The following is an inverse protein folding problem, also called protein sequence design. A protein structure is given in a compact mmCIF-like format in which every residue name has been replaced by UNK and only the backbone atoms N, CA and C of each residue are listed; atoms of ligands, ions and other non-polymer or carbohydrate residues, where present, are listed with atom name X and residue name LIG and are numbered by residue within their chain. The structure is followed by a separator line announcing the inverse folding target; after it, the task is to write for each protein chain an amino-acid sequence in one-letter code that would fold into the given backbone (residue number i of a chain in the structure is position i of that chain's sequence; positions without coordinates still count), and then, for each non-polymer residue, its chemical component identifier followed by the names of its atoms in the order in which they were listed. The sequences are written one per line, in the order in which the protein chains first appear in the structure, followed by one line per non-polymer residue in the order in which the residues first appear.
data_IF_742085627985
#
_entry.id   IF_742085627985
#
_cell.length_a   1.000
_cell.length_b   1.000
_cell.length_c   1.000
_cell.angle_alpha   90.00
_cell.angle_beta   90.00
_cell.angle_gamma   90.00
#
_symmetry.space_group_name_H-M   'P 1'
#
loop_
_entity.id
_entity.type
_entity.pdbx_description
1 polymer ?
#
# COMPACT_ATOMS: atom_id res chain seq x y z
N UNK A 1 96.25 -80.70 -76.95
CA UNK A 1 95.68 -80.85 -75.27
C UNK A 1 95.93 -79.80 -74.46
N UNK A 2 97.43 -79.25 -74.70
CA UNK A 2 97.50 -78.03 -74.20
C UNK A 2 96.53 -76.88 -73.89
N UNK A 3 96.24 -76.14 -75.01
CA UNK A 3 95.30 -75.14 -75.46
C UNK A 3 94.15 -75.18 -74.68
N UNK A 4 93.44 -76.62 -74.79
CA UNK A 4 92.01 -76.89 -73.73
C UNK A 4 92.05 -76.83 -72.46
N UNK A 5 93.37 -77.54 -71.71
CA UNK A 5 93.49 -76.93 -70.58
C UNK A 5 93.80 -75.79 -70.35
N UNK A 6 94.04 -74.90 -70.93
CA UNK A 6 94.24 -73.36 -70.63
C UNK A 6 93.14 -72.76 -70.79
N UNK A 7 91.90 -72.90 -71.47
CA UNK A 7 90.42 -72.58 -71.83
C UNK A 7 89.41 -72.90 -70.57
N UNK A 8 90.05 -73.80 -70.45
CA UNK A 8 89.08 -74.37 -68.88
C UNK A 8 90.16 -73.66 -67.74
N UNK A 9 90.68 -73.73 -67.77
CA UNK A 9 91.06 -72.70 -66.47
C UNK A 9 91.20 -71.53 -66.65
N UNK A 10 91.01 -70.80 -67.55
CA UNK A 10 90.18 -69.78 -67.18
C UNK A 10 89.09 -69.19 -67.70
N UNK A 11 87.98 -70.24 -68.22
CA UNK A 11 86.72 -70.81 -67.57
C UNK A 11 86.19 -71.07 -66.15
N UNK A 12 87.35 -71.89 -65.50
CA UNK A 12 86.82 -71.88 -64.06
C UNK A 12 87.22 -70.41 -63.27
N UNK A 13 88.47 -69.44 -63.82
CA UNK A 13 88.85 -68.81 -63.29
C UNK A 13 87.66 -67.27 -62.93
N UNK A 14 87.54 -67.30 -64.42
CA UNK A 14 85.86 -66.62 -64.53
C UNK A 14 84.81 -66.59 -64.06
N UNK A 15 84.28 -68.49 -63.81
CA UNK A 15 83.61 -68.59 -62.32
C UNK A 15 83.54 -68.09 -61.42
N UNK A 16 85.28 -68.39 -60.82
CA UNK A 16 85.09 -67.72 -59.88
C UNK A 16 85.01 -66.49 -59.25
N UNK A 17 85.56 -65.58 -60.45
CA UNK A 17 85.05 -64.19 -60.49
C UNK A 17 83.86 -64.08 -60.17
N UNK A 18 82.81 -64.90 -61.23
CA UNK A 18 81.46 -64.26 -61.20
C UNK A 18 80.74 -64.79 -59.75
N UNK A 19 81.07 -65.71 -59.27
CA UNK A 19 80.72 -66.02 -58.01
C UNK A 19 81.30 -65.45 -56.78
N UNK A 20 82.47 -64.74 -56.93
CA UNK A 20 83.16 -63.72 -56.27
C UNK A 20 81.97 -62.01 -56.24
N UNK A 21 81.62 -61.89 -57.31
CA UNK A 21 80.90 -60.89 -57.67
C UNK A 21 79.54 -61.00 -57.34
N UNK A 22 79.20 -61.89 -57.84
CA UNK A 22 77.53 -62.43 -57.19
C UNK A 22 77.50 -62.62 -55.41
N UNK A 23 78.50 -62.98 -55.01
CA UNK A 23 78.27 -62.77 -53.38
C UNK A 23 78.72 -61.26 -52.48
N UNK A 24 79.64 -60.89 -53.53
CA UNK A 24 79.61 -59.23 -53.15
C UNK A 24 78.44 -58.33 -53.84
N UNK A 25 77.66 -58.43 -54.82
CA UNK A 25 76.66 -57.71 -54.83
C UNK A 25 75.12 -58.06 -54.09
N UNK A 26 75.38 -59.89 -53.22
CA UNK A 26 74.24 -59.99 -52.70
C UNK A 26 74.39 -59.23 -51.00
N UNK A 27 75.73 -59.01 -50.59
CA UNK A 27 75.81 -58.57 -49.30
C UNK A 27 76.24 -57.62 -49.41
N UNK A 28 76.41 -56.21 -50.48
CA UNK A 28 75.62 -54.88 -51.07
C UNK A 28 73.97 -54.60 -50.90
N UNK A 29 73.46 -55.88 -51.58
CA UNK A 29 72.14 -55.68 -51.51
C UNK A 29 71.28 -56.11 -50.28
N UNK A 30 72.13 -57.08 -48.98
CA UNK A 30 71.53 -57.11 -47.55
C UNK A 30 72.19 -55.55 -47.37
N UNK A 31 72.88 -55.26 -47.28
CA UNK A 31 73.55 -54.04 -46.60
C UNK A 31 72.38 -52.69 -46.88
N UNK A 32 71.97 -52.19 -48.23
CA UNK A 32 71.59 -51.89 -48.71
C UNK A 32 69.64 -51.78 -47.65
N UNK A 33 69.36 -53.42 -47.68
CA UNK A 33 67.54 -53.31 -47.25
C UNK A 33 68.07 -53.37 -45.85
N UNK A 34 69.43 -53.70 -45.02
CA UNK A 34 69.36 -53.28 -43.89
C UNK A 34 69.11 -51.53 -43.36
N UNK A 35 70.02 -50.61 -44.13
CA UNK A 35 69.99 -49.60 -44.50
C UNK A 35 68.62 -48.86 -44.42
N UNK A 36 67.83 -49.37 -45.26
CA UNK A 36 66.47 -49.08 -46.04
C UNK A 36 65.48 -49.49 -44.65
N UNK A 37 65.58 -50.40 -43.88
CA UNK A 37 64.93 -50.69 -43.05
C UNK A 37 65.23 -49.96 -41.43
N UNK A 38 66.74 -49.30 -41.10
CA UNK A 38 67.07 -48.42 -40.21
C UNK A 38 66.28 -47.07 -40.25
N UNK A 39 66.03 -47.00 -41.72
CA UNK A 39 65.65 -45.76 -42.09
C UNK A 39 63.95 -45.69 -41.96
N UNK A 40 63.53 -46.79 -42.62
CA UNK A 40 62.62 -46.59 -42.36
C UNK A 40 61.73 -46.55 -40.82
N UNK A 41 62.46 -47.53 -39.80
CA UNK A 41 62.07 -47.46 -37.81
C UNK A 41 62.70 -46.08 -38.01
N UNK A 42 63.35 -44.95 -38.49
CA UNK A 42 63.78 -43.66 -37.97
C UNK A 42 62.78 -42.64 -38.34
N UNK A 43 62.13 -43.43 -39.53
CA UNK A 43 61.10 -42.05 -39.95
C UNK A 43 59.56 -42.46 -39.48
N UNK A 44 59.66 -43.67 -38.89
CA UNK A 44 58.26 -44.22 -38.07
C UNK A 44 58.29 -43.53 -36.96
N UNK A 45 59.76 -43.57 -36.47
CA UNK A 45 59.59 -43.39 -34.63
C UNK A 45 59.61 -42.10 -35.04
N UNK A 46 59.94 -41.12 -35.83
CA UNK A 46 59.91 -39.81 -36.04
C UNK A 46 58.57 -39.07 -36.10
N UNK A 47 57.77 -39.76 -36.72
CA UNK A 47 56.11 -39.60 -36.97
C UNK A 47 55.29 -40.04 -36.02
N UNK A 48 56.28 -40.85 -35.04
CA UNK A 48 55.37 -41.36 -33.94
C UNK A 48 55.06 -40.36 -32.75
N UNK A 49 56.57 -40.22 -32.56
CA UNK A 49 57.06 -38.63 -32.00
C UNK A 49 56.27 -37.49 -32.16
N UNK A 50 56.23 -37.28 -33.52
CA UNK A 50 55.47 -36.17 -33.71
C UNK A 50 54.05 -35.81 -33.63
N UNK A 51 53.57 -36.92 -33.58
CA UNK A 51 51.78 -37.60 -33.44
C UNK A 51 51.98 -37.57 -31.76
N UNK A 52 52.45 -38.14 -31.46
CA UNK A 52 52.86 -37.66 -30.00
C UNK A 52 52.75 -36.19 -28.84
N UNK A 53 53.53 -35.69 -29.72
CA UNK A 53 54.05 -34.18 -29.36
C UNK A 53 52.70 -33.62 -29.98
N UNK A 54 51.97 -33.65 -30.87
CA UNK A 54 51.15 -32.82 -31.55
C UNK A 54 49.83 -33.19 -30.22
N UNK A 55 49.83 -34.51 -30.17
CA UNK A 55 47.92 -34.70 -29.20
C UNK A 55 48.40 -34.05 -28.12
N UNK A 56 49.83 -34.11 -27.82
CA UNK A 56 50.34 -33.52 -26.38
C UNK A 56 49.56 -32.20 -26.07
N UNK A 57 50.03 -31.36 -27.18
CA UNK A 57 49.95 -29.67 -27.33
C UNK A 57 48.35 -29.58 -27.37
N UNK A 58 47.73 -30.19 -28.28
CA UNK A 58 46.30 -30.20 -28.19
C UNK A 58 45.53 -30.54 -27.05
N UNK A 59 45.90 -31.34 -26.52
CA UNK A 59 45.69 -31.67 -25.25
C UNK A 59 46.19 -30.59 -23.83
N UNK A 60 46.88 -30.05 -23.81
CA UNK A 60 47.06 -28.55 -23.33
C UNK A 60 46.67 -27.61 -23.71
N UNK A 61 46.06 -27.63 -24.94
CA UNK A 61 45.02 -26.17 -25.41
C UNK A 61 43.99 -26.41 -25.01
N UNK A 62 43.46 -27.83 -25.31
CA UNK A 62 42.23 -27.87 -24.77
C UNK A 62 42.38 -27.52 -22.87
N UNK A 63 42.93 -28.40 -22.27
CA UNK A 63 43.20 -27.96 -20.82
C UNK A 63 43.06 -26.54 -20.67
N UNK A 64 43.76 -25.92 -21.12
CA UNK A 64 44.41 -24.39 -20.91
C UNK A 64 42.62 -23.64 -20.78
N UNK A 65 42.41 -23.91 -22.22
CA UNK A 65 41.21 -23.48 -22.92
C UNK A 65 39.78 -23.94 -21.82
N UNK A 66 39.65 -25.33 -21.53
CA UNK A 66 38.67 -25.45 -20.47
C UNK A 66 38.84 -25.15 -19.19
N UNK A 67 39.90 -24.68 -18.33
CA UNK A 67 40.37 -24.23 -17.06
C UNK A 67 40.13 -22.05 -17.32
N UNK A 68 40.25 -21.87 -18.55
CA UNK A 68 40.09 -20.62 -18.69
C UNK A 68 38.46 -20.40 -18.53
N UNK A 69 37.95 -21.34 -19.11
CA UNK A 69 35.78 -21.06 -19.37
C UNK A 69 35.44 -21.61 -17.90
N UNK A 70 35.78 -21.95 -17.03
CA UNK A 70 35.68 -22.76 -15.69
C UNK A 70 36.06 -21.62 -14.42
N UNK A 71 37.13 -21.30 -14.77
CA UNK A 71 37.63 -19.87 -13.74
C UNK A 71 37.02 -18.98 -14.01
N UNK A 72 36.37 -18.39 -15.39
CA UNK A 72 35.60 -17.28 -16.09
C UNK A 72 34.57 -17.55 -15.41
N UNK A 73 33.82 -18.48 -15.45
CA UNK A 73 31.98 -18.81 -15.20
C UNK A 73 32.29 -19.04 -13.77
N UNK A 74 33.26 -19.54 -12.91
CA UNK A 74 33.51 -18.97 -11.19
C UNK A 74 33.39 -18.02 -11.05
N UNK A 75 33.93 -17.31 -11.42
CA UNK A 75 34.36 -15.67 -11.40
C UNK A 75 33.57 -14.52 -11.34
N UNK A 76 32.41 -15.25 -12.59
CA UNK A 76 31.55 -14.77 -13.03
C UNK A 76 29.95 -15.07 -12.09
N UNK A 77 29.94 -16.22 -11.31
CA UNK A 77 29.25 -16.44 -10.32
C UNK A 77 29.30 -15.86 -8.97
N UNK A 78 31.01 -15.93 -8.65
CA UNK A 78 30.81 -15.14 -7.30
C UNK A 78 30.65 -13.71 -7.28
N UNK A 79 31.13 -12.99 -8.85
CA UNK A 79 30.64 -11.65 -8.75
C UNK A 79 29.22 -11.38 -8.65
N UNK A 80 28.18 -12.34 -9.54
CA UNK A 80 26.39 -12.01 -9.54
C UNK A 80 26.39 -12.27 -8.32
N UNK A 81 26.73 -14.21 -7.27
CA UNK A 81 26.87 -14.07 -5.71
C UNK A 81 26.84 -12.52 -5.04
N UNK A 82 27.95 -11.97 -5.48
CA UNK A 82 28.16 -11.00 -4.31
C UNK A 82 27.30 -9.64 -4.76
N UNK A 83 27.38 -9.09 -6.29
CA UNK A 83 26.08 -8.35 -6.50
C UNK A 83 24.51 -8.44 -5.62
N UNK A 84 24.50 -10.29 -5.92
CA UNK A 84 22.78 -10.58 -5.27
C UNK A 84 22.98 -10.08 -3.67
N UNK A 85 23.93 -10.44 -3.34
CA UNK A 85 23.74 -10.04 -1.69
C UNK A 85 24.23 -8.86 -1.28
N UNK A 86 25.12 -8.20 -2.01
CA UNK A 86 24.61 -6.19 -1.77
C UNK A 86 23.30 -6.10 -2.02
N UNK A 87 22.94 -6.14 -3.23
CA UNK A 87 21.27 -6.14 -3.68
C UNK A 87 20.29 -6.16 -2.24
N UNK A 88 20.32 -7.23 -1.83
CA UNK A 88 19.44 -8.11 -0.67
C UNK A 88 20.18 -7.26 0.67
N UNK A 89 21.37 -7.03 1.12
CA UNK A 89 21.50 -5.97 2.16
C UNK A 89 20.74 -4.67 1.88
N UNK A 90 20.92 -4.31 0.92
CA UNK A 90 20.63 -2.68 0.35
C UNK A 90 18.84 -3.00 0.74
N UNK A 91 18.81 -3.68 0.07
CA UNK A 91 16.98 -3.97 0.57
C UNK A 91 16.64 -3.98 1.82
N UNK A 92 17.15 -5.28 2.66
CA UNK A 92 17.03 -5.31 3.95
C UNK A 92 17.26 -3.91 5.00
N UNK A 93 18.47 -3.32 4.19
CA UNK A 93 18.58 -1.69 5.10
C UNK A 93 17.55 -0.82 4.70
N UNK A 94 16.99 -0.59 3.76
CA UNK A 94 15.96 -0.08 3.31
C UNK A 94 14.55 -0.14 4.02
N UNK A 95 14.46 -1.58 4.15
CA UNK A 95 13.35 -2.35 5.02
C UNK A 95 13.08 -2.25 6.26
N UNK A 96 14.44 -1.95 6.24
CA UNK A 96 14.61 -2.03 8.27
C UNK A 96 14.70 -0.29 8.67
N UNK A 97 15.21 0.56 7.72
CA UNK A 97 15.15 2.25 7.55
C UNK A 97 13.20 2.28 8.38
N UNK A 98 12.48 1.85 7.35
CA UNK A 98 11.12 1.87 7.28
C UNK A 98 10.86 1.52 8.23
N UNK A 99 11.18 0.65 9.12
CA UNK A 99 10.59 -0.61 10.32
C UNK A 99 10.55 0.51 11.08
N UNK A 100 11.86 1.02 11.18
CA UNK A 100 12.46 2.03 12.37
C UNK A 100 11.38 3.40 12.23
N UNK A 101 11.76 4.01 11.11
CA UNK A 101 10.66 4.86 10.76
C UNK A 101 9.59 4.85 11.32
N UNK A 102 8.54 4.05 11.47
CA UNK A 102 7.30 3.69 11.09
C UNK A 102 7.02 3.55 12.96
N UNK A 103 8.33 2.75 13.60
CA UNK A 103 7.84 2.47 15.26
C UNK A 103 8.25 3.97 15.66
N UNK A 104 9.31 4.66 15.00
CA UNK A 104 9.39 5.71 15.44
C UNK A 104 8.09 6.70 15.72
N UNK A 105 7.47 6.63 14.58
CA UNK A 105 6.44 7.69 14.12
C UNK A 105 5.43 7.20 14.87
N UNK A 106 4.54 5.95 15.44
CA UNK A 106 4.05 5.47 16.17
C UNK A 106 4.18 5.41 17.67
N UNK A 107 5.32 5.92 17.94
CA UNK A 107 5.93 6.32 19.40
C UNK A 107 5.74 7.82 19.66
N UNK A 108 6.22 8.21 19.46
CA UNK A 108 6.19 9.91 19.30
C UNK A 108 4.38 10.28 19.20
N UNK A 109 4.08 9.37 18.38
CA UNK A 109 2.90 9.67 18.29
C UNK A 109 2.02 9.15 20.04
N UNK A 110 2.21 8.22 20.32
CA UNK A 110 1.80 7.68 21.45
C UNK A 110 2.13 8.28 22.32
N UNK A 111 3.24 8.87 22.91
CA UNK A 111 3.99 9.57 23.90
C UNK A 111 2.93 11.30 23.81
N UNK A 112 3.21 11.55 22.48
CA UNK A 112 1.98 13.01 22.57
C UNK A 112 0.64 12.60 23.00
N UNK A 113 -0.46 11.61 22.23
CA UNK A 113 -1.65 11.70 22.92
C UNK A 113 -1.92 11.48 24.33
N UNK A 114 -0.35 10.75 25.29
CA UNK A 114 -0.69 10.51 26.76
C UNK A 114 -0.17 12.06 27.14
N UNK A 115 0.41 12.96 26.86
CA UNK A 115 1.00 13.89 27.34
C UNK A 115 -0.57 15.32 27.03
N UNK A 116 -0.83 14.73 25.94
CA UNK A 116 -2.56 15.56 25.70
C UNK A 116 -3.11 15.06 26.60
N UNK A 117 -3.47 13.76 26.73
CA UNK A 117 -4.41 13.21 28.19
C UNK A 117 -3.97 13.99 29.84
N UNK A 118 -3.46 14.14 29.78
CA UNK A 118 -2.72 14.53 31.12
C UNK A 118 -3.18 16.15 30.85
N UNK A 119 -3.15 16.51 30.00
CA UNK A 119 -3.40 17.62 29.98
C UNK A 119 -4.46 18.74 29.71
N UNK A 120 -5.70 17.73 29.09
CA UNK A 120 -6.73 17.62 29.40
C UNK A 120 -7.64 17.66 30.49
N UNK A 121 -6.91 16.26 30.90
CA UNK A 121 -6.97 16.15 32.67
C UNK A 121 -6.85 17.13 33.20
N UNK A 122 -5.92 17.47 33.34
CA UNK A 122 -5.63 18.76 34.18
C UNK A 122 -6.36 20.14 34.42
N UNK A 123 -6.65 20.27 32.57
CA UNK A 123 -7.11 21.37 32.29
C UNK A 123 -8.48 21.50 32.82
N UNK A 124 -9.56 20.15 33.11
CA UNK A 124 -10.98 19.44 33.10
C UNK A 124 -10.86 19.88 34.61
N UNK A 125 -10.20 19.41 35.24
CA UNK A 125 -9.95 19.51 36.55
C UNK A 125 -10.22 21.29 37.35
N UNK A 126 -8.89 21.92 36.97
CA UNK A 126 -8.83 23.35 36.88
C UNK A 126 -9.78 23.95 36.19
N UNK A 127 -10.85 23.82 35.61
CA UNK A 127 -11.68 24.07 34.75
C UNK A 127 -13.06 23.85 36.19
N UNK A 128 -13.39 22.77 35.82
CA UNK A 128 -13.93 21.85 37.46
C UNK A 128 -14.06 22.97 38.74
N UNK A 129 -12.76 23.14 38.82
CA UNK A 129 -13.04 24.18 40.04
C UNK A 129 -12.74 25.59 40.20
N UNK A 130 -12.75 26.10 39.10
CA UNK A 130 -13.16 27.33 38.81
C UNK A 130 -14.78 27.24 38.61
N UNK A 131 -15.26 26.11 38.30
CA UNK A 131 -17.11 26.12 37.85
C UNK A 131 -17.58 25.85 39.32
N UNK A 132 -16.66 25.22 40.23
CA UNK A 132 -17.39 25.16 41.66
C UNK A 132 -17.06 26.44 42.89
N UNK A 133 -15.90 26.96 42.66
CA UNK A 133 -15.86 27.96 43.43
C UNK A 133 -16.47 29.43 42.57
N UNK A 134 -16.90 29.36 41.22
CA UNK A 134 -17.85 30.50 40.48
C UNK A 134 -19.03 30.12 41.72
N UNK A 135 -19.84 28.55 41.84
CA UNK A 135 -21.20 28.12 41.97
C UNK A 135 -20.93 28.39 43.46
N UNK A 136 -20.24 28.45 44.38
CA UNK A 136 -20.45 28.49 45.86
C UNK A 136 -20.44 30.19 46.18
N UNK A 137 -19.52 31.05 45.25
CA UNK A 137 -19.59 32.53 45.46
C UNK A 137 -20.74 32.89 44.61
N UNK A 138 -21.76 32.25 43.80
CA UNK A 138 -22.69 33.06 42.45
C UNK A 138 -23.95 33.04 43.56
N UNK A 139 -24.61 31.97 44.39
CA UNK A 139 -25.77 32.32 44.44
C UNK A 139 -26.59 33.75 45.05
N UNK A 140 -25.20 33.86 46.04
CA UNK A 140 -26.10 35.21 47.00
C UNK A 140 -25.57 36.66 45.77
N UNK A 141 -25.10 36.64 44.34
CA UNK A 141 -23.88 37.16 44.14
C UNK A 141 -25.30 37.58 42.62
N UNK A 142 -25.82 36.24 42.45
CA UNK A 142 -27.10 36.32 40.99
C UNK A 142 -28.07 36.97 41.91
N UNK A 143 -28.31 36.72 43.10
CA UNK A 143 -29.82 37.26 43.99
C UNK A 143 -29.74 38.30 43.51
N UNK A 144 -28.52 39.39 44.40
CA UNK A 144 -28.40 40.88 44.23
C UNK A 144 -28.38 41.14 42.91
N UNK A 145 -27.64 40.73 41.84
CA UNK A 145 -27.52 40.66 40.24
C UNK A 145 -28.79 40.92 39.65
N UNK A 146 -29.89 39.98 39.99
CA UNK A 146 -30.99 39.53 39.57
C UNK A 146 -32.04 40.85 40.53
N UNK A 147 -32.01 41.09 41.65
CA UNK A 147 -32.45 42.17 42.21
C UNK A 147 -31.78 43.40 42.01
N UNK A 148 -31.11 44.02 41.46
CA UNK A 148 -30.53 45.27 40.98
C UNK A 148 -30.76 45.22 39.51
N UNK A 149 -30.97 44.17 38.57
CA UNK A 149 -31.38 44.40 37.14
C UNK A 149 -33.05 44.65 37.19
N UNK A 150 -33.66 43.63 38.13
CA UNK A 150 -34.93 44.43 38.28
C UNK A 150 -35.30 45.64 38.80
N UNK A 151 -34.64 46.29 39.49
CA UNK A 151 -34.62 47.79 40.11
C UNK A 151 -34.44 48.63 39.17
N UNK A 152 -33.77 48.34 37.98
CA UNK A 152 -33.22 48.99 36.59
C UNK A 152 -33.79 49.34 35.69
N UNK A 153 -35.10 47.77 35.57
CA UNK A 153 -36.08 48.10 34.97
C UNK A 153 -37.35 48.26 35.31
N UNK A 154 -37.83 48.36 36.78
CA UNK A 154 -38.96 48.52 37.19
C UNK A 154 -39.19 49.99 36.88
N UNK A 155 -38.75 51.16 37.04
CA UNK A 155 -39.10 52.30 36.02
C UNK A 155 -39.86 52.11 34.78
N UNK A 156 -39.45 51.46 33.72
CA UNK A 156 -39.98 51.05 32.43
C UNK A 156 -41.10 50.47 32.63
N UNK A 157 -41.03 49.65 33.41
CA UNK A 157 -42.80 48.39 33.76
C UNK A 157 -43.18 49.71 34.27
N UNK A 158 -43.30 50.42 35.31
CA UNK A 158 -43.81 50.87 36.10
C UNK A 158 -44.46 52.10 34.98
N UNK A 159 -43.85 52.69 33.95
CA UNK A 159 -44.24 53.56 32.83
C UNK A 159 -45.37 52.96 31.89
N UNK A 160 -44.96 51.30 31.28
CA UNK A 160 -46.23 50.94 30.78
C UNK A 160 -47.60 50.81 31.57
N UNK A 161 -47.08 49.95 32.85
CA UNK A 161 -48.22 49.55 33.23
C UNK A 161 -49.05 50.98 33.86
N UNK A 162 -48.65 52.21 33.60
CA UNK A 162 -49.41 53.33 34.03
C UNK A 162 -49.88 53.85 32.80
N UNK A 163 -49.61 53.54 31.61
CA UNK A 163 -50.01 54.37 30.10
C UNK A 163 -51.19 53.19 29.89
N UNK A 164 -52.02 52.45 30.64
CA UNK A 164 -53.55 52.29 30.42
C UNK A 164 -54.05 53.03 31.19
N UNK A 165 -53.66 53.61 32.89
CA UNK A 165 -54.43 54.44 33.52
C UNK A 165 -54.90 56.02 32.84
N UNK A 166 -53.19 56.35 32.11
CA UNK A 166 -53.94 57.83 31.39
C UNK A 166 -55.11 58.08 30.19
N UNK A 167 -55.26 55.99 29.61
CA UNK A 167 -56.55 56.40 28.84
C UNK A 167 -58.04 56.07 28.93
N UNK A 168 -58.13 56.14 30.23
CA UNK A 168 -59.49 56.30 31.18
C UNK A 168 -59.73 57.22 31.55
N UNK A 169 -59.99 58.27 30.47
CA UNK A 169 -60.72 59.33 31.08
C UNK A 169 -62.29 59.57 31.75
N UNK A 170 -62.78 58.12 32.07
CA UNK A 170 -64.01 57.81 33.19
C UNK A 170 -64.80 56.66 32.31
N UNK A 171 -64.92 56.17 33.22
CA UNK A 171 -65.70 54.99 32.80
C UNK A 171 -67.42 55.27 32.32
N UNK A 172 -67.09 55.89 31.14
CA UNK A 172 -68.79 56.23 30.58
C UNK A 172 -69.26 54.77 30.13
N UNK A 173 -70.48 54.61 30.90
CA UNK A 173 -70.93 53.58 31.06
C UNK A 173 -72.33 53.75 29.95
N UNK A 174 -72.02 52.72 28.57
CA UNK A 174 -72.81 53.04 27.80
C UNK A 174 -74.34 51.75 27.31
N UNK A 175 -74.92 52.14 28.50
CA UNK A 175 -75.78 51.44 28.22
C UNK A 175 -76.67 50.79 27.14
N UNK A 176 -76.45 49.87 26.60
CA UNK A 176 -76.57 49.51 25.22
C UNK A 176 -78.07 48.55 25.00
N UNK A 177 -79.12 49.23 25.48
CA UNK A 177 -80.45 48.52 25.33
C UNK A 177 -81.05 48.95 24.12
N UNK A 178 -81.32 47.62 23.12
CA UNK A 178 -81.99 47.62 22.21
C UNK A 178 -81.37 48.99 20.65
N UNK A 179 -81.27 48.03 19.85
CA UNK A 179 -81.90 47.93 18.25
C UNK A 179 -81.11 47.49 17.25
N UNK A 180 -81.44 46.56 16.26
CA UNK A 180 -81.56 46.34 15.24
C UNK A 180 -80.58 45.97 14.57
N UNK A 181 -80.64 44.13 13.56
CA UNK A 181 -81.67 43.27 12.97
C UNK A 181 -80.90 44.39 11.45
N UNK A 182 -80.88 43.37 10.03
CA UNK A 182 -81.04 44.55 8.87
C UNK A 182 -79.64 44.93 8.02
N UNK A 183 -78.88 43.78 7.66
CA UNK A 183 -78.04 44.31 6.62
C UNK A 183 -77.35 43.10 6.09
N UNK A 184 -78.33 42.74 4.47
CA UNK A 184 -77.93 41.90 3.36
C UNK A 184 -76.85 40.86 3.38
N UNK A 185 -77.65 39.59 3.29
CA UNK A 185 -77.47 38.78 2.94
C UNK A 185 -77.73 38.63 1.00
N UNK A 186 -76.83 38.65 0.69
CA UNK A 186 -77.03 38.24 -1.03
C UNK A 186 -76.41 37.45 -1.36
N UNK A 187 -77.50 35.79 -1.86
CA UNK A 187 -76.78 34.74 -2.42
C UNK A 187 -76.91 34.68 -3.70
N UNK A 188 -75.69 34.08 -4.36
CA UNK A 188 -75.94 33.35 -5.69
C UNK A 188 -75.06 32.47 -5.95
N UNK A 189 -75.67 31.00 -5.26
CA UNK A 189 -75.74 29.84 -5.60
C UNK A 189 -74.76 29.28 -6.75
N UNK A 190 -73.53 28.34 -6.96
CA UNK A 190 -73.56 26.88 -6.97
C UNK A 190 -72.33 26.28 -6.89
N UNK A 191 -72.63 25.31 -6.50
CA UNK A 191 -71.75 23.58 -6.41
C UNK A 191 -71.05 23.66 -4.69
N UNK A 192 -71.82 23.29 -3.25
CA UNK A 192 -71.53 22.10 -3.15
C UNK A 192 -70.94 20.96 -3.38
N UNK A 193 -69.66 21.09 -2.50
CA UNK A 193 -68.76 20.13 -2.70
C UNK A 193 -67.98 19.87 -1.41
N UNK A 194 -68.60 18.79 -0.79
CA UNK A 194 -68.14 18.11 0.58
C UNK A 194 -66.78 18.80 1.04
N UNK A 195 -67.32 19.22 2.41
CA UNK A 195 -66.11 19.36 3.28
C UNK A 195 -64.79 18.38 3.46
N UNK A 196 -65.88 16.96 3.45
CA UNK A 196 -65.25 15.40 3.59
C UNK A 196 -64.31 15.41 2.61
N UNK A 197 -64.57 16.16 1.51
CA UNK A 197 -63.66 15.76 0.11
C UNK A 197 -62.73 16.72 0.04
N UNK A 198 -62.88 17.87 0.79
CA UNK A 198 -61.32 18.96 0.90
C UNK A 198 -59.97 18.51 2.13
N UNK A 199 -60.94 17.47 3.28
CA UNK A 199 -60.37 16.67 4.35
C UNK A 199 -60.04 15.82 3.22
N UNK A 200 -59.79 14.90 3.01
CA UNK A 200 -59.78 13.83 2.08
C UNK A 200 -58.59 14.09 1.15
N UNK A 201 -58.48 15.00 0.53
CA UNK A 201 -57.61 15.67 -0.41
C UNK A 201 -56.21 16.27 0.34
N UNK A 202 -56.55 16.64 1.34
CA UNK A 202 -55.82 16.70 2.16
C UNK A 202 -54.95 15.96 2.97
N UNK A 203 -55.70 15.22 3.26
CA UNK A 203 -55.02 13.45 4.10
C UNK A 203 -54.11 13.31 2.81
N UNK A 204 -54.62 12.52 1.73
CA UNK A 204 -54.08 12.10 0.87
C UNK A 204 -52.71 12.66 0.04
N UNK A 205 -53.02 14.10 0.02
CA UNK A 205 -51.50 14.56 -0.77
C UNK A 205 -50.61 14.69 0.85
N UNK A 206 -50.86 14.58 1.78
CA UNK A 206 -50.04 14.50 3.44
C UNK A 206 -49.30 13.02 2.80
N UNK A 207 -50.43 11.91 2.85
CA UNK A 207 -49.84 10.61 2.43
C UNK A 207 -48.49 10.36 1.60
N UNK A 208 -49.13 11.15 0.24
CA UNK A 208 -47.77 10.99 -0.86
C UNK A 208 -46.64 11.93 -0.77
N UNK A 209 -46.49 12.68 0.24
CA UNK A 209 -45.42 13.37 0.04
C UNK A 209 -44.78 13.19 2.01
N UNK A 210 -45.26 11.89 3.00
CA UNK A 210 -45.08 11.00 4.31
C UNK A 210 -43.80 11.04 3.86
N UNK A 211 -43.13 10.47 2.99
CA UNK A 211 -41.46 10.03 2.90
C UNK A 211 -40.71 11.33 3.38
N UNK A 212 -40.93 12.15 2.52
CA UNK A 212 -39.75 13.10 2.52
C UNK A 212 -40.26 14.29 3.86
N UNK A 213 -41.08 14.24 4.46
CA UNK A 213 -41.95 15.00 5.74
C UNK A 213 -41.01 14.07 6.64
N UNK A 214 -41.25 12.85 6.89
CA UNK A 214 -40.55 12.01 7.78
C UNK A 214 -39.32 12.11 7.85
N UNK A 215 -38.22 12.53 6.77
CA UNK A 215 -37.01 12.57 6.74
C UNK A 215 -36.46 13.64 7.56
N UNK A 216 -37.38 14.87 6.99
CA UNK A 216 -36.90 16.50 7.45
C UNK A 216 -37.62 16.34 9.21
N UNK A 217 -38.73 15.63 9.71
CA UNK A 217 -39.47 15.57 11.13
C UNK A 217 -37.99 14.36 11.62
N UNK A 218 -37.42 13.45 11.12
CA UNK A 218 -36.55 12.97 11.52
C UNK A 218 -35.14 13.17 12.21
N UNK A 219 -34.69 14.45 10.84
CA UNK A 219 -33.60 15.14 10.99
C UNK A 219 -33.68 16.65 12.62
N UNK A 220 -34.98 16.92 12.16
CA UNK A 220 -35.44 17.73 13.37
C UNK A 220 -35.72 17.07 14.44
N UNK A 221 -35.24 15.59 14.79
CA UNK A 221 -35.64 14.88 16.26
C UNK A 221 -36.92 14.29 16.71
N UNK A 222 -37.97 14.75 15.57
CA UNK A 222 -39.58 14.40 16.36
C UNK A 222 -40.31 13.33 15.25
N UNK A 223 -40.18 12.07 16.00
CA UNK A 223 -40.69 10.79 15.25
C UNK A 223 -41.84 10.83 15.75
N UNK A 224 -42.91 10.66 14.45
CA UNK A 224 -44.46 10.90 14.67
C UNK A 224 -44.65 9.60 15.14
N UNK A 225 -44.36 8.28 15.21
CA UNK A 225 -44.37 6.82 15.22
C UNK A 225 -44.43 7.11 16.78
N UNK A 226 -43.69 8.09 17.61
CA UNK A 226 -43.81 8.03 19.25
C UNK A 226 -44.23 9.27 19.49
N UNK A 227 -45.78 9.75 19.10
CA UNK A 227 -46.27 10.98 19.32
C UNK A 227 -46.16 11.48 20.73
N UNK A 228 -46.40 12.11 21.48
CA UNK A 228 -46.01 13.08 22.89
C UNK A 228 -45.21 12.17 23.92
N UNK A 229 -45.13 10.85 23.56
CA UNK A 229 -44.67 9.78 24.32
C UNK A 229 -42.78 10.02 24.30
N UNK A 230 -42.60 10.25 22.78
CA UNK A 230 -41.78 10.63 22.70
C UNK A 230 -40.22 11.90 23.32
N UNK A 231 -41.71 12.49 23.20
CA UNK A 231 -41.42 14.10 23.49
C UNK A 231 -41.49 14.15 25.09
N UNK A 232 -41.70 13.88 25.76
CA UNK A 232 -41.72 13.27 27.31
C UNK A 232 -40.43 12.34 27.42
N UNK A 233 -40.21 11.13 27.09
CA UNK A 233 -38.80 10.25 27.19
C UNK A 233 -37.51 11.15 27.17
N UNK A 234 -37.23 12.45 26.50
CA UNK A 234 -36.69 13.39 26.54
C UNK A 234 -36.24 14.24 27.46
N UNK A 235 -37.08 14.00 28.59
CA UNK A 235 -37.10 15.02 29.89
C UNK A 235 -36.80 14.26 30.65
N UNK A 236 -36.88 13.34 31.09
CA UNK A 236 -37.20 12.27 32.23
C UNK A 236 -35.86 11.40 32.22
N UNK A 237 -34.57 12.18 32.13
CA UNK A 237 -33.28 11.71 32.45
C UNK A 237 -33.21 11.65 33.79
N UNK A 238 -33.39 10.87 34.49
CA UNK A 238 -32.42 10.00 35.64
C UNK A 238 -31.20 9.65 35.50
N UNK A 239 -30.21 10.17 36.13
CA UNK A 239 -28.32 9.79 35.67
C UNK A 239 -28.10 8.48 36.32
N UNK A 240 -27.58 7.44 35.74
CA UNK A 240 -26.63 6.24 36.02
C UNK A 240 -26.24 6.48 37.71
N UNK A 241 -26.23 6.07 37.97
CA UNK A 241 -25.70 5.35 39.95
C UNK A 241 -25.17 3.89 39.90
N UNK A 242 -23.95 4.06 40.04
CA UNK A 242 -22.77 2.67 40.17
C UNK A 242 -23.56 1.63 39.29
#
# INVERSE_FOLDING_TARGET
MAEQERAIAIANKSKEESEAKAEADLARAEAVKAEETVNTYREVAQADRQKQIELIEAHKQAERDAIGITTAAEANKRASEDEAEANRLRAQGQADAIKIAAQSDAEATKVRAEANEVRYKVEAEGKRQINEAANTLSETQIEMQIKLKALEQLPAIIEQSVKPMERIEGIKIYQVEGLNTAASSGDADNNNGNLADQVTNAALRYRLHAPLLDNIMKEIGLNLDSGINGMTAGMNTTPPNI
#
